data_IF_609319349659
#
_entry.id   IF_609319349659
#
_cell.length_a   1.000
_cell.length_b   1.000
_cell.length_c   1.000
_cell.angle_alpha   90.00
_cell.angle_beta   90.00
_cell.angle_gamma   90.00
#
_symmetry.space_group_name_H-M   'P 1'
#
loop_
_entity.id
_entity.type
_entity.pdbx_description
1 polymer ?
#
# COMPACT_ATOMS: atom_id res chain seq x y z
N UNK A 1 -3.79 -15.67 9.85
CA UNK A 1 -5.29 -15.55 8.99
C UNK A 1 -6.18 -16.58 9.61
N UNK A 2 -7.64 -16.18 9.60
CA UNK A 2 -8.61 -16.69 9.78
C UNK A 2 -8.64 -17.92 9.40
N UNK A 3 -8.72 -17.98 8.12
CA UNK A 3 -8.23 -19.59 7.28
C UNK A 3 -6.86 -20.39 8.04
N UNK A 4 -6.01 -19.80 8.48
CA UNK A 4 -4.96 -20.58 8.79
C UNK A 4 -4.93 -21.31 9.74
N UNK A 5 -6.18 -20.72 10.53
CA UNK A 5 -6.61 -21.46 12.23
C UNK A 5 -7.90 -21.97 11.73
N UNK A 6 -8.12 -22.82 10.93
CA UNK A 6 -9.51 -23.58 10.57
C UNK A 6 -10.56 -22.94 10.15
N UNK A 7 -10.89 -22.01 10.29
CA UNK A 7 -12.12 -20.87 9.92
C UNK A 7 -12.18 -20.76 8.38
N UNK A 8 -12.91 -21.87 7.66
CA UNK A 8 -12.48 -21.44 6.40
C UNK A 8 -14.20 -20.49 5.96
N UNK A 9 -15.29 -21.33 6.35
CA UNK A 9 -16.27 -20.77 5.83
C UNK A 9 -16.35 -18.97 5.73
N UNK A 10 -16.07 -18.36 5.22
CA UNK A 10 -15.92 -16.68 5.53
C UNK A 10 -16.44 -15.90 4.03
N UNK A 11 -17.57 -14.83 4.26
CA UNK A 11 -17.62 -13.73 2.87
C UNK A 11 -16.95 -12.76 3.57
N UNK A 12 -16.35 -11.95 2.76
CA UNK A 12 -15.94 -10.41 2.74
C UNK A 12 -16.62 -9.88 1.62
N UNK A 13 -17.48 -8.72 2.55
CA UNK A 13 -18.39 -7.58 2.10
C UNK A 13 -17.30 -6.22 1.82
N UNK A 14 -17.04 -6.05 0.33
CA UNK A 14 -16.37 -4.98 0.14
C UNK A 14 -17.20 -3.86 -0.57
N UNK A 15 -16.84 -2.61 0.01
CA UNK A 15 -18.31 -1.38 -0.43
C UNK A 15 -17.64 -1.03 -1.97
N UNK A 16 -16.31 -1.00 -1.92
CA UNK A 16 -16.03 -0.33 -3.44
C UNK A 16 -15.59 -1.87 -4.09
N UNK A 17 -15.55 -1.17 -5.75
CA UNK A 17 -15.19 -2.48 -6.49
C UNK A 17 -13.69 -2.95 -6.32
N UNK A 18 -13.07 -2.74 -5.20
CA UNK A 18 -11.39 -3.38 -4.83
C UNK A 18 -11.15 -3.42 -3.45
N UNK A 19 -10.17 -4.49 -3.22
CA UNK A 19 -9.70 -3.90 -1.90
C UNK A 19 -8.85 -3.19 -1.43
N UNK A 20 -8.45 -2.73 -0.40
CA UNK A 20 -7.47 -2.20 0.08
C UNK A 20 -7.32 -1.02 0.20
N UNK A 21 -8.92 -0.02 0.46
CA UNK A 21 -9.09 0.84 0.75
C UNK A 21 -8.25 1.97 1.01
N UNK A 22 -7.92 2.42 1.54
CA UNK A 22 -6.71 3.74 1.61
C UNK A 22 -5.04 3.10 1.03
N UNK A 23 -5.06 2.26 0.57
CA UNK A 23 -3.84 1.32 -0.02
C UNK A 23 -4.19 1.73 -1.34
N UNK A 24 -4.03 2.86 -2.85
CA UNK A 24 -4.70 2.60 -3.83
C UNK A 24 -3.95 3.52 -4.68
N UNK A 25 -3.49 2.42 -5.63
CA UNK A 25 -2.24 2.44 -6.94
C UNK A 25 -3.30 3.54 -7.81
N UNK A 26 -3.25 4.32 -8.65
CA UNK A 26 -4.36 4.96 -9.73
C UNK A 26 -3.16 5.25 -10.87
N UNK A 27 -3.82 5.02 -12.29
CA UNK A 27 -2.49 5.78 -13.19
C UNK A 27 -3.36 7.31 -13.33
N UNK A 28 -2.24 8.44 -13.33
CA UNK A 28 -2.01 9.95 -13.56
C UNK A 28 -1.09 10.37 -14.74
N UNK A 29 -1.26 10.73 -15.58
CA UNK A 29 -0.45 11.41 -16.16
C UNK A 29 0.73 10.62 -17.07
N UNK A 30 -0.13 9.42 -17.70
CA UNK A 30 1.03 8.43 -17.97
C UNK A 30 1.84 7.32 -16.88
N UNK A 31 1.72 7.49 -15.40
CA UNK A 31 2.79 6.92 -14.66
C UNK A 31 1.67 6.73 -13.19
N UNK A 32 2.17 5.63 -12.53
CA UNK A 32 1.87 5.00 -11.45
C UNK A 32 1.60 6.01 -10.69
N UNK A 33 0.54 6.23 -9.63
CA UNK A 33 0.87 7.22 -8.14
C UNK A 33 -0.12 6.34 -7.28
N UNK A 34 0.22 6.60 -5.74
CA UNK A 34 -0.78 5.63 -4.71
C UNK A 34 -1.57 7.40 -3.86
N UNK A 35 -3.10 7.18 -3.96
CA UNK A 35 -3.86 8.29 -3.90
C UNK A 35 -3.84 8.20 -2.06
N UNK A 36 -3.27 7.24 -1.49
CA UNK A 36 -3.70 6.91 -0.18
C UNK A 36 -1.94 6.63 0.50
N UNK A 37 -1.88 5.70 1.86
CA UNK A 37 -1.17 5.41 2.08
C UNK A 37 -0.16 5.38 0.91
N UNK A 38 0.95 5.91 1.11
CA UNK A 38 2.74 5.83 -0.22
C UNK A 38 3.61 5.56 1.03
N UNK A 39 3.57 5.50 1.85
CA UNK A 39 5.13 5.43 2.88
C UNK A 39 5.28 4.23 4.01
N UNK A 40 6.15 3.94 4.15
CA UNK A 40 6.12 2.83 5.13
C UNK A 40 7.32 3.74 6.21
N UNK A 41 6.56 4.11 7.03
CA UNK A 41 7.10 5.00 8.28
C UNK A 41 7.87 4.02 9.31
N UNK A 42 8.94 4.55 9.85
CA UNK A 42 9.54 4.04 10.96
C UNK A 42 10.32 2.46 10.49
N UNK A 43 11.19 2.43 9.30
CA UNK A 43 11.54 1.27 8.94
C UNK A 43 12.87 1.00 9.13
N UNK A 44 13.46 1.71 10.47
CA UNK A 44 14.53 1.45 11.27
C UNK A 44 14.87 1.79 12.63
N UNK A 45 13.74 0.97 13.16
CA UNK A 45 13.51 0.91 14.44
C UNK A 45 14.31 0.02 14.88
N UNK A 46 14.40 -0.29 16.45
CA UNK A 46 14.72 -1.76 17.19
C UNK A 46 14.03 -2.57 17.16
N UNK A 47 12.55 -2.55 16.72
CA UNK A 47 11.48 -3.46 16.38
C UNK A 47 11.32 -3.39 14.72
N UNK A 48 11.88 -4.67 13.97
CA UNK A 48 11.44 -4.88 12.50
C UNK A 48 9.89 -4.37 12.24
N UNK A 49 9.69 -3.76 11.35
CA UNK A 49 8.56 -3.24 10.45
C UNK A 49 8.12 -4.35 10.01
N UNK A 50 6.43 -4.90 9.99
CA UNK A 50 6.11 -5.97 9.61
C UNK A 50 5.97 -5.85 8.01
N UNK A 51 5.42 -4.67 7.79
CA UNK A 51 4.89 -4.06 6.04
C UNK A 51 6.40 -3.90 5.60
N UNK A 52 7.59 -3.84 6.25
CA UNK A 52 9.12 -3.27 5.49
C UNK A 52 9.40 -5.01 4.68
N UNK A 53 9.67 -4.25 3.92
CA UNK A 53 9.98 -5.12 2.22
C UNK A 53 11.40 -4.67 1.33
N UNK A 54 11.79 -5.15 0.88
CA UNK A 54 12.58 -5.02 0.13
C UNK A 54 12.53 -3.39 -1.07
N UNK A 55 11.74 -2.64 -0.63
CA UNK A 55 10.63 -2.10 -1.37
C UNK A 55 11.53 -0.86 -1.27
N UNK A 56 12.03 -0.16 -2.93
CA UNK A 56 12.75 0.98 -3.09
C UNK A 56 11.38 2.14 -2.73
N UNK A 57 12.05 2.53 -1.76
CA UNK A 57 10.60 4.02 -1.48
C UNK A 57 10.82 5.03 -2.71
N UNK A 58 10.44 5.12 -3.34
CA UNK A 58 10.38 6.17 -4.70
C UNK A 58 9.61 7.26 -4.02
N UNK A 59 10.79 7.84 -4.00
CA UNK A 59 10.16 9.77 -3.71
C UNK A 59 9.89 10.69 -4.77
N UNK A 60 8.35 10.92 -4.86
CA UNK A 60 7.81 11.52 -5.87
C UNK A 60 8.79 12.85 -5.87
N UNK A 61 10.06 12.78 -6.01
CA UNK A 61 10.79 13.51 -5.98
C UNK A 61 11.73 14.24 -7.55
N UNK A 62 10.98 13.06 -8.65
CA UNK A 62 11.25 13.25 -9.71
C UNK A 62 9.71 13.96 -10.72
N UNK A 63 9.43 14.85 -10.31
CA UNK A 63 8.76 15.87 -11.30
C UNK A 63 9.14 17.39 -10.59
N UNK A 64 10.23 17.14 -11.23
CA UNK A 64 10.83 18.52 -11.50
C UNK A 64 10.69 18.90 -12.58
N UNK A 65 9.37 19.83 -12.71
CA UNK A 65 8.78 19.78 -14.16
C UNK A 65 7.99 20.97 -14.25
N UNK A 66 6.94 21.27 -13.74
CA UNK A 66 6.26 22.11 -13.49
C UNK A 66 6.24 23.22 -11.92
N UNK A 67 7.20 24.36 -12.35
CA UNK A 67 7.57 25.43 -11.73
C UNK A 67 8.12 26.69 -12.69
#
# INVERSE_FOLDING_TARGET
MLPENGVEDMVILEASNRVGSRIRKEHFGGVSVELGADWIASVDGPQRNPVKMNALIVLISEVEGFA
#
